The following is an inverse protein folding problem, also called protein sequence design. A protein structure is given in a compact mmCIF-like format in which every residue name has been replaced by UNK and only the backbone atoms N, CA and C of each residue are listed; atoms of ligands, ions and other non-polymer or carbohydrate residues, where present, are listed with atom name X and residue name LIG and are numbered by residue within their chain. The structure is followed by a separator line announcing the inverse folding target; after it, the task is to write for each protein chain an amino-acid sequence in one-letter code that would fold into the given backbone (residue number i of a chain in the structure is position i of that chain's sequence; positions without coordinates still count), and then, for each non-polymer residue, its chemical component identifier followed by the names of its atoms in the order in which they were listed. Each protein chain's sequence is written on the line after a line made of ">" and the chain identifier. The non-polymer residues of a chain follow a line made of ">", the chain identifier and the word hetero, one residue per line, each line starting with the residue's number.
data_IF_491473300549
#
_entry.id   IF_491473300549
#
_cell.length_a   1.000
_cell.length_b   1.000
_cell.length_c   1.000
_cell.angle_alpha   90.00
_cell.angle_beta   90.00
_cell.angle_gamma   90.00
#
_symmetry.space_group_name_H-M   'P 1'
#
loop_
_entity.id
_entity.type
_entity.pdbx_description
1 polymer ?
#
# COMPACT_ATOMS: atom_id res chain seq x y z
N UNK A 1 13.36 15.08 -8.30
CA UNK A 1 12.34 15.36 -7.41
C UNK A 1 11.45 16.40 -8.16
N UNK A 2 10.34 16.39 -8.62
CA UNK A 2 9.57 16.85 -9.29
C UNK A 2 8.55 17.84 -8.33
N UNK A 3 8.10 18.86 -8.75
CA UNK A 3 7.05 20.20 -7.87
C UNK A 3 5.57 18.76 -7.46
N UNK A 4 5.11 18.40 -8.81
CA UNK A 4 4.25 18.00 -8.66
C UNK A 4 4.11 16.33 -7.44
N UNK A 5 5.19 15.89 -7.63
CA UNK A 5 5.60 14.91 -6.84
C UNK A 5 5.69 15.05 -5.53
N UNK A 6 6.09 16.02 -4.96
CA UNK A 6 5.99 16.55 -3.37
C UNK A 6 4.92 17.40 -3.19
N UNK A 7 4.60 18.20 -3.77
CA UNK A 7 3.04 18.59 -3.33
C UNK A 7 1.63 17.29 -3.51
N UNK A 8 1.61 16.05 -4.34
CA UNK A 8 0.87 15.10 -4.03
C UNK A 8 1.23 14.34 -2.62
N UNK A 9 2.62 13.88 -2.41
CA UNK A 9 2.99 13.04 -1.03
C UNK A 9 2.76 14.35 0.06
N UNK A 10 2.95 15.70 0.40
CA UNK A 10 2.70 16.48 1.17
C UNK A 10 1.25 16.38 1.39
N UNK A 11 0.32 16.55 0.55
CA UNK A 11 -1.28 16.32 0.28
C UNK A 11 -1.96 15.26 0.96
N UNK A 12 -1.03 14.06 0.72
CA UNK A 12 -1.29 12.67 1.24
C UNK A 12 -1.09 12.32 2.42
N UNK A 13 0.00 12.91 3.00
CA UNK A 13 0.48 12.73 4.53
C UNK A 13 -0.37 13.33 5.44
N UNK A 14 -0.78 14.72 4.91
CA UNK A 14 -1.27 16.01 5.86
C UNK A 14 -2.18 16.78 4.84
N UNK A 15 -3.40 17.11 4.69
CA UNK A 15 -3.90 17.85 4.19
C UNK A 15 -3.38 19.49 4.75
N UNK A 16 -3.84 19.58 5.98
CA UNK A 16 -3.80 20.87 6.85
C UNK A 16 -2.32 21.50 6.90
N UNK A 17 -1.39 20.21 6.84
CA UNK A 17 -0.16 20.74 6.45
C UNK A 17 0.55 21.41 4.85
N UNK A 18 -0.14 20.31 4.46
CA UNK A 18 0.00 20.75 3.10
C UNK A 18 -0.31 22.22 2.46
N UNK A 19 -1.83 22.39 3.19
CA UNK A 19 -2.57 24.08 2.71
C UNK A 19 -1.73 25.16 3.97
N UNK A 20 -1.38 24.80 4.70
CA UNK A 20 -0.37 25.92 5.13
C UNK A 20 1.38 25.81 4.49
N UNK A 21 1.89 24.76 4.17
CA UNK A 21 2.76 25.43 3.26
C UNK A 21 2.40 25.93 1.61
N UNK A 22 1.23 26.28 0.88
CA UNK A 22 0.67 26.63 -0.02
C UNK A 22 0.45 25.72 -1.30
N UNK A 23 0.23 24.90 -0.82
CA UNK A 23 -0.55 22.94 -1.75
C UNK A 23 -1.80 23.44 -1.67
N UNK A 24 -2.56 23.36 -2.52
CA UNK A 24 -4.08 23.00 -2.68
C UNK A 24 -4.45 21.87 -2.79
N UNK A 25 -4.32 21.43 -1.17
CA UNK A 25 -4.56 19.72 -1.18
C UNK A 25 -6.24 19.13 -1.77
N UNK A 26 -7.29 20.23 -1.70
CA UNK A 26 -8.32 19.99 -2.28
C UNK A 26 -8.17 19.24 -4.13
N UNK A 27 -7.43 20.12 -4.60
CA UNK A 27 -7.39 20.53 -6.14
C UNK A 27 -6.53 18.43 -6.63
N UNK A 28 -5.22 18.49 -5.49
CA UNK A 28 -4.52 17.78 -5.46
C UNK A 28 -5.14 16.07 -5.32
N UNK A 29 -6.49 16.08 -4.19
CA UNK A 29 -6.68 15.00 -4.04
C UNK A 29 -7.70 14.94 -5.60
N UNK A 30 -8.26 15.69 -6.57
CA UNK A 30 -9.29 15.55 -7.51
C UNK A 30 -8.34 15.08 -8.43
N UNK A 31 -7.12 15.85 -9.05
CA UNK A 31 -5.80 15.73 -9.87
C UNK A 31 -5.67 13.57 -9.59
N UNK A 32 -4.97 13.41 -8.23
CA UNK A 32 -4.80 12.34 -8.17
C UNK A 32 -6.41 11.04 -8.27
N UNK A 33 -7.37 11.38 -7.56
CA UNK A 33 -8.61 10.31 -8.60
C UNK A 33 -8.65 10.38 -9.87
N UNK A 34 -8.81 11.76 -10.80
CA UNK A 34 -8.72 11.52 -12.06
C UNK A 34 -7.53 10.76 -13.13
N UNK A 35 -6.37 11.09 -12.63
CA UNK A 35 -5.46 10.03 -13.13
C UNK A 35 -5.31 8.73 -12.31
N UNK A 36 -5.34 8.18 -11.32
CA UNK A 36 -5.60 6.85 -11.34
C UNK A 36 -6.98 6.14 -11.75
N UNK A 37 -7.83 7.10 -11.53
CA UNK A 37 -9.42 6.49 -12.46
C UNK A 37 -8.86 6.18 -13.71
N UNK A 38 -8.37 7.02 -14.55
CA UNK A 38 -7.64 6.85 -16.02
C UNK A 38 -7.08 5.82 -16.14
N UNK A 39 -5.61 5.74 -15.25
CA UNK A 39 -5.09 4.66 -15.46
C UNK A 39 -5.68 3.34 -14.99
N UNK A 40 -6.61 3.11 -14.00
CA UNK A 40 -7.30 1.80 -13.27
C UNK A 40 -8.47 1.59 -15.46
N UNK A 41 -8.90 2.58 -16.08
CA UNK A 41 -9.35 2.46 -16.79
C UNK A 41 -8.87 2.11 -17.72
N UNK A 42 -7.88 2.42 -18.65
CA UNK A 42 -7.09 1.74 -19.42
C UNK A 42 -6.55 0.66 -19.30
N UNK A 43 -6.16 0.10 -18.15
CA UNK A 43 -6.23 -1.58 -17.41
C UNK A 43 -6.95 -2.20 -17.83
N UNK A 44 -8.33 -1.77 -17.45
CA UNK A 44 -9.72 -2.55 -17.76
C UNK A 44 -10.03 -2.57 -19.16
N UNK A 45 -9.30 -1.86 -19.93
CA UNK A 45 -10.54 -1.65 -21.65
C UNK A 45 -9.87 -2.82 -22.54
N UNK A 46 -9.03 -4.19 -22.56
CA UNK A 46 -9.02 -4.92 -22.78
C UNK A 46 -9.99 -5.90 -22.30
N UNK A 47 -10.62 -6.26 -21.10
CA UNK A 47 -11.32 -6.96 -20.75
C UNK A 47 -12.53 -6.68 -20.98
N UNK A 48 -12.96 -5.28 -21.12
CA UNK A 48 -14.24 -4.84 -21.99
C UNK A 48 -14.56 -5.20 -23.74
N UNK A 49 -13.06 -4.66 -24.25
CA UNK A 49 -13.04 -4.59 -25.34
C UNK A 49 -12.70 -5.80 -26.12
N UNK A 50 -11.60 -6.67 -25.37
CA UNK A 50 -11.31 -7.65 -26.37
C UNK A 50 -11.18 -9.64 -25.91
N UNK A 51 -11.87 -9.57 -24.75
CA UNK A 51 -11.47 -11.03 -23.99
C UNK A 51 -13.15 -12.09 -24.63
N UNK A 52 -14.22 -11.62 -24.67
CA UNK A 52 -15.58 -12.29 -25.33
C UNK A 52 -15.95 -12.02 -26.28
N UNK A 53 -15.75 -11.19 -26.88
CA UNK A 53 -16.39 -10.46 -28.20
C UNK A 53 -17.39 -10.65 -28.11
N UNK A 54 -18.14 -10.59 -26.91
CA UNK A 54 -19.87 -11.01 -26.04
C UNK A 54 -20.13 -9.49 -25.21
N UNK A 55 -20.78 -9.02 -24.62
CA UNK A 55 -21.25 -8.41 -23.47
C UNK A 55 -21.84 -9.79 -22.81
N UNK A 56 -21.00 -10.11 -21.66
CA UNK A 56 -21.67 -11.11 -20.45
C UNK A 56 -21.73 -10.24 -19.37
N UNK A 57 -22.74 -10.27 -18.90
CA UNK A 57 -23.38 -9.52 -17.83
C UNK A 57 -22.32 -10.32 -16.53
N UNK A 58 -21.59 -10.97 -16.71
CA UNK A 58 -20.08 -11.30 -16.22
C UNK A 58 -19.20 -10.70 -15.90
N UNK A 59 -19.80 -9.27 -15.57
CA UNK A 59 -18.46 -8.13 -15.05
C UNK A 59 -17.33 -8.86 -14.11
N UNK A 60 -15.93 -8.47 -14.68
CA UNK A 60 -14.87 -9.01 -13.35
C UNK A 60 -15.26 -8.24 -11.93
N UNK A 61 -15.68 -9.00 -11.35
CA UNK A 61 -15.67 -9.04 -9.61
C UNK A 61 -14.47 -8.78 -8.95
N UNK A 62 -13.58 -7.80 -8.02
CA UNK A 62 -13.08 -8.41 -7.15
C UNK A 62 -12.07 -8.03 -7.81
N UNK A 63 -11.81 -7.21 -8.82
CA UNK A 63 -10.14 -6.63 -8.90
C UNK A 63 -9.99 -5.41 -8.01
N UNK A 64 -10.76 -4.71 -7.68
CA UNK A 64 -10.75 -3.37 -6.74
C UNK A 64 -9.87 -4.33 -5.01
N UNK A 65 -10.49 -5.01 -4.78
CA UNK A 65 -10.20 -6.14 -3.56
C UNK A 65 -8.64 -6.78 -3.52
N UNK A 66 -8.63 -7.27 -5.47
CA UNK A 66 -6.83 -7.72 -5.20
C UNK A 66 -6.11 -6.63 -5.43
N UNK A 67 -6.81 -5.18 -5.77
CA UNK A 67 -5.48 -4.19 -6.06
C UNK A 67 -5.26 -3.95 -4.93
N UNK A 68 -6.65 -3.53 -3.56
CA UNK A 68 -5.96 -3.31 -2.24
C UNK A 68 -4.98 -4.47 -1.48
N UNK A 69 -5.16 -5.73 -1.69
CA UNK A 69 -4.48 -6.67 -1.17
C UNK A 69 -3.23 -6.91 -1.74
N UNK A 70 -2.61 -6.13 -3.09
CA UNK A 70 -1.33 -6.16 -3.89
C UNK A 70 -0.79 -4.60 -3.08
N UNK A 71 -1.67 -3.81 -2.87
CA UNK A 71 -1.07 -2.55 -2.16
C UNK A 71 -0.60 -2.83 -0.55
N UNK A 72 -1.30 -3.71 -0.16
CA UNK A 72 -0.71 -3.84 0.99
C UNK A 72 0.38 -4.80 0.88
N UNK A 73 0.38 -5.51 0.12
CA UNK A 73 1.71 -6.53 0.27
C UNK A 73 2.93 -6.17 -0.12
N UNK A 74 2.63 -4.91 -0.39
CA UNK A 74 3.68 -3.65 -1.49
C UNK A 74 3.94 -2.85 -0.34
N UNK A 75 3.18 -2.84 0.41
CA UNK A 75 3.62 -1.43 1.82
C UNK A 75 3.21 0.16 0.66
N UNK A 76 2.07 0.17 -0.15
CA UNK A 76 2.12 1.08 -0.69
C UNK A 76 3.15 1.70 -1.34
N UNK A 77 4.76 0.85 -1.33
CA UNK A 77 5.59 1.35 -2.38
C UNK A 77 6.03 0.87 -4.02
N UNK A 78 6.16 1.53 -4.87
CA UNK A 78 5.91 1.08 -6.05
C UNK A 78 6.79 -0.11 -6.53
N UNK A 79 7.50 -0.33 -5.80
CA UNK A 79 8.61 -1.45 -6.08
C UNK A 79 8.38 -2.65 -5.66
N UNK A 80 7.33 -2.26 -4.36
CA UNK A 80 6.95 -3.86 -3.48
C UNK A 80 5.72 -4.00 -3.98
N UNK A 81 5.24 -3.05 -4.91
CA UNK A 81 3.56 -3.33 -5.69
C UNK A 81 4.00 -4.12 -6.80
N UNK A 82 4.79 -3.73 -7.72
CA UNK A 82 5.60 -4.45 -8.57
C UNK A 82 5.80 -5.51 -8.11
N UNK A 83 6.50 -6.20 -7.71
CA UNK A 83 7.02 -7.60 -7.08
C UNK A 83 5.40 -7.75 -6.57
N UNK A 84 4.68 -7.85 -5.45
CA UNK A 84 3.98 -8.17 -5.16
C UNK A 84 2.54 -8.47 -6.51
N UNK A 85 2.45 -7.82 -7.19
CA UNK A 85 1.49 -8.00 -8.44
C UNK A 85 2.18 -9.01 -9.47
N UNK A 86 3.33 -9.53 -9.42
CA UNK A 86 3.79 -10.41 -10.32
C UNK A 86 3.59 -11.96 -9.64
N UNK A 87 3.79 -11.93 -8.28
CA UNK A 87 3.43 -13.03 -7.50
C UNK A 87 2.03 -12.85 -7.46
N UNK A 88 0.81 -12.36 -7.50
CA UNK A 88 -0.18 -12.15 -7.56
C UNK A 88 -0.94 -13.11 -9.02
N UNK A 89 -0.31 -12.60 -9.63
CA UNK A 89 -0.49 -12.85 -11.50
C UNK A 89 -0.10 -14.10 -11.54
N UNK A 90 1.22 -14.43 -10.93
CA UNK A 90 1.57 -15.98 -11.07
C UNK A 90 0.70 -17.30 -10.28
N UNK A 91 -0.03 -16.40 -9.13
CA UNK A 91 -1.02 -17.86 -8.65
C UNK A 91 -1.78 -17.41 -9.07
N UNK A 92 -2.57 -16.80 -10.12
CA UNK A 92 -4.09 -16.31 -10.31
C UNK A 92 -3.97 -17.71 -11.87
N UNK A 93 -2.72 -17.00 -12.54
CA UNK A 93 -2.57 -17.80 -13.57
C UNK A 93 -2.43 -19.21 -13.54
N UNK A 94 -1.89 -19.94 -12.70
CA UNK A 94 -1.67 -20.64 -11.94
C UNK A 94 -2.67 -21.97 -11.44
N UNK A 95 -3.82 -20.75 -10.92
CA UNK A 95 -5.07 -21.55 -10.24
C UNK A 95 -5.74 -22.07 -11.99
N UNK A 96 -5.81 -21.59 -12.81
CA UNK A 96 -6.14 -21.80 -14.63
C UNK A 96 -5.87 -23.16 -14.52
N UNK A 97 -4.42 -23.20 -14.31
CA UNK A 97 -3.74 -24.66 -14.87
C UNK A 97 -4.09 -26.15 -13.57
N UNK A 98 -4.45 -25.61 -12.11
CA UNK A 98 -4.48 -26.18 -11.71
C UNK A 98 -5.80 -27.11 -11.72
N UNK A 99 -6.91 -26.02 -12.09
CA UNK A 99 -8.58 -26.14 -12.74
C UNK A 99 -8.40 -27.47 -13.34
N UNK A 100 -7.97 -27.37 -14.63
CA UNK A 100 -7.54 -28.63 -15.31
C UNK A 100 -6.76 -29.68 -15.15
N UNK A 101 -6.59 -29.95 -14.15
CA UNK A 101 -5.67 -31.43 -13.75
C UNK A 101 -6.73 -31.45 -12.26
N UNK A 102 -8.09 -30.88 -11.97
CA UNK A 102 -8.77 -31.59 -11.37
C UNK A 102 -9.02 -30.93 -10.04
N UNK A 103 -7.65 -30.05 -9.78
CA UNK A 103 -7.81 -28.64 -8.70
C UNK A 103 -8.47 -27.87 -8.27
N UNK A 104 -9.64 -27.75 -7.27
CA UNK A 104 -9.94 -26.97 -7.05
C UNK A 104 -9.33 -25.44 -7.06
N UNK A 105 -9.62 -24.16 -7.69
CA UNK A 105 -9.54 -23.05 -7.56
C UNK A 105 -9.24 -21.99 -5.65
N UNK A 106 -9.75 -22.82 -5.32
CA UNK A 106 -10.00 -22.29 -3.17
C UNK A 106 -8.57 -22.46 -2.80
N UNK A 107 -7.78 -23.59 -3.64
CA UNK A 107 -6.33 -23.74 -2.98
C UNK A 107 -5.58 -22.50 -3.07
N UNK A 108 -5.66 -22.28 -4.44
CA UNK A 108 -4.79 -20.49 -4.29
C UNK A 108 -5.68 -19.41 -3.81
N UNK A 109 -7.08 -19.20 -3.80
CA UNK A 109 -7.36 -18.32 -3.02
C UNK A 109 -6.40 -18.12 -1.74
N UNK A 110 -6.75 -19.48 -0.62
CA UNK A 110 -6.05 -19.86 0.45
C UNK A 110 -4.83 -19.55 0.58
N UNK A 111 -3.77 -19.72 -0.80
CA UNK A 111 -2.40 -19.70 -0.59
C UNK A 111 -2.33 -18.09 -1.18
N UNK A 112 -2.82 -17.28 -1.56
CA UNK A 112 -2.64 -15.70 -1.52
C UNK A 112 -3.25 -15.08 -0.48
N UNK A 113 -4.45 -15.59 0.09
CA UNK A 113 -4.40 -15.10 2.01
C UNK A 113 -3.22 -15.26 2.46
N UNK A 114 -2.56 -16.52 2.38
CA UNK A 114 -1.75 -16.87 3.54
C UNK A 114 -0.52 -16.56 3.15
N UNK A 115 -0.26 -15.89 1.81
CA UNK A 115 1.15 -15.18 1.16
C UNK A 115 0.96 -13.44 2.29
N UNK A 116 -0.41 -13.35 1.62
CA UNK A 116 -0.66 -11.85 2.31
C UNK A 116 -0.40 -11.86 3.92
N UNK A 117 -0.92 -12.65 4.38
CA UNK A 117 -1.19 -12.89 6.05
C UNK A 117 0.62 -12.99 6.31
N UNK A 118 1.28 -13.82 5.71
CA UNK A 118 2.86 -14.25 6.19
C UNK A 118 3.60 -12.51 5.77
N UNK A 119 3.44 -12.17 4.62
CA UNK A 119 4.14 -10.86 4.59
C UNK A 119 3.56 -9.57 5.87
N UNK A 120 2.24 -9.80 5.65
CA UNK A 120 1.96 -8.50 6.89
C UNK A 120 2.19 -8.80 8.29
N UNK A 121 2.24 -10.00 8.61
CA UNK A 121 3.21 -10.15 10.11
C UNK A 121 4.52 -10.52 9.86
N UNK A 122 5.13 -10.83 9.10
CA UNK A 122 6.45 -10.37 8.77
C UNK A 122 6.97 -9.08 9.40
N UNK A 123 6.32 -8.12 8.53
CA UNK A 123 6.95 -6.81 8.32
C UNK A 123 5.79 -5.99 9.83
N UNK A 124 5.06 -6.75 10.38
CA UNK A 124 4.44 -5.59 11.82
C UNK A 124 5.56 -6.32 12.76
N UNK A 125 6.36 -7.87 12.77
CA UNK A 125 7.35 -8.13 13.75
C UNK A 125 7.99 -7.13 13.34
N UNK A 126 8.78 -6.94 12.42
CA UNK A 126 9.55 -6.12 12.06
C UNK A 126 9.77 -4.71 12.57
N UNK A 127 8.44 -4.22 12.73
CA UNK A 127 8.31 -2.70 12.55
C UNK A 127 8.00 -2.76 14.58
N UNK A 128 7.74 -3.82 14.79
CA UNK A 128 7.50 -3.72 16.58
C UNK A 128 8.95 -3.81 16.92
N UNK A 129 9.77 -5.41 16.38
CA UNK A 129 11.77 -4.85 16.33
C UNK A 129 12.27 -3.66 16.87
N UNK A 130 11.79 -2.86 15.81
CA UNK A 130 12.38 -1.45 15.77
C UNK A 130 12.29 -0.75 16.66
N UNK A 131 10.88 -0.58 16.47
CA UNK A 131 10.31 0.47 17.93
C UNK A 131 10.63 0.36 19.03
N UNK A 132 10.71 -1.09 19.48
CA UNK A 132 11.44 -1.75 21.10
C UNK A 132 12.85 -1.37 20.81
N UNK A 133 13.94 -1.39 19.81
CA UNK A 133 15.16 -0.78 19.98
C UNK A 133 15.85 0.16 19.86
N UNK A 134 14.44 1.26 19.32
CA UNK A 134 14.31 2.74 19.08
C UNK A 134 14.30 3.27 20.96
N UNK A 135 13.43 2.78 21.17
CA UNK A 135 12.89 3.12 22.89
C UNK A 135 13.92 3.11 23.86
N UNK A 136 14.74 1.87 23.76
CA UNK A 136 15.69 1.70 24.31
C UNK A 136 17.13 2.27 24.48
N UNK A 137 17.21 3.35 22.79
CA UNK A 137 18.49 4.07 22.30
C UNK A 137 17.82 5.30 23.46
N UNK A 138 16.91 5.62 23.27
CA UNK A 138 16.20 6.90 23.68
C UNK A 138 16.37 6.94 25.07
N UNK A 139 15.92 5.80 25.55
CA UNK A 139 15.77 5.72 27.43
C UNK A 139 17.45 5.72 27.76
N UNK A 140 18.58 5.11 27.16
CA UNK A 140 19.82 5.79 27.01
C UNK A 140 20.27 7.27 27.43
N UNK A 141 20.04 7.55 26.38
CA UNK A 141 20.27 9.06 25.90
C UNK A 141 19.67 10.13 27.13
N UNK A 142 18.36 9.81 27.24
CA UNK A 142 17.63 10.65 28.63
C UNK A 142 18.28 10.46 29.98
N UNK A 143 19.03 9.33 30.05
CA UNK A 143 19.57 8.90 31.67
C UNK A 143 21.24 9.15 31.19
N UNK A 144 21.37 9.90 30.32
CA UNK A 144 23.04 10.47 29.83
C UNK A 144 22.60 11.63 29.89
N UNK A 145 21.84 12.71 30.05
CA UNK A 145 21.70 13.96 30.10
C UNK A 145 21.45 14.14 31.62
N UNK A 146 22.46 15.12 31.96
CA UNK A 146 22.55 15.37 33.64
C UNK A 146 21.44 16.26 33.76
N UNK A 147 20.68 16.17 34.73
CA UNK A 147 19.70 17.02 35.40
C UNK A 147 20.17 17.98 35.77
N UNK A 148 19.68 19.04 34.62
CA UNK A 148 19.78 20.88 34.63
C UNK A 148 18.98 21.02 36.20
N UNK A 149 20.36 21.44 36.88
CA UNK A 149 20.02 22.24 38.08
C UNK A 149 18.46 23.29 38.02
N UNK A 150 17.11 22.62 38.66
CA UNK A 150 16.17 23.54 38.72
C UNK A 150 16.33 25.10 39.38
N UNK A 151 16.38 25.96 38.61
CA UNK A 151 16.97 27.04 39.15
C UNK A 151 15.86 27.52 40.26
N UNK A 152 15.69 26.92 41.53
CA UNK A 152 14.94 27.90 42.40
C UNK A 152 14.20 29.27 42.16
N UNK A 153 13.13 29.90 41.80
CA UNK A 153 12.48 30.44 41.93
C UNK A 153 12.75 31.46 42.95
N UNK A 154 14.03 32.55 42.50
CA UNK A 154 14.28 33.23 43.81
C UNK A 154 12.94 34.19 43.88
N UNK A 155 12.66 34.16 45.24
CA UNK A 155 12.23 34.92 46.44
C UNK A 155 11.18 35.81 45.88
#
# INVERSE_FOLDING_TARGET
>A
RTRFGFELKASGESPTAATAGGVNAKRMVIIALVLSGAVAGLAGLPEVLGRDFAYTLNSPQGYGFTGLAVALLGRNHPAGIAFGAVLWSFLDKSALALDNVGVPRDIVLIMQGSVVLSVVVAYEIVRRYELAAEQRRVSAQLRSVPAEPTKEPVA
#
